data_IF_001148768218
#
_entry.id   IF_001148768218
#
_cell.length_a   1.000
_cell.length_b   1.000
_cell.length_c   1.000
_cell.angle_alpha   90.00
_cell.angle_beta   90.00
_cell.angle_gamma   90.00
#
_symmetry.space_group_name_H-M   'P 1'
#
loop_
_entity.id
_entity.type
_entity.pdbx_description
1 polymer ?
#
# COMPACT_ATOMS: atom_id res chain seq x y z
N UNK A 1 6.00 -3.41 -49.95
CA UNK A 1 7.32 -2.33 -49.74
C UNK A 1 6.12 -1.16 -49.71
N UNK A 2 5.21 -1.04 -50.63
CA UNK A 2 4.23 0.53 -50.48
C UNK A 2 3.28 0.27 -49.56
N UNK A 3 2.42 -0.60 -49.21
CA UNK A 3 1.54 -1.04 -48.23
C UNK A 3 2.07 -0.88 -47.13
N UNK A 4 3.67 -1.54 -46.76
CA UNK A 4 4.17 -1.45 -45.54
C UNK A 4 4.67 0.04 -44.73
N UNK A 5 4.99 1.14 -46.00
CA UNK A 5 5.17 2.29 -46.01
C UNK A 5 4.10 2.99 -45.44
N UNK A 6 2.71 2.95 -45.74
CA UNK A 6 1.35 3.63 -45.34
C UNK A 6 1.19 3.28 -44.28
N UNK A 7 1.30 1.68 -43.97
CA UNK A 7 0.86 1.50 -42.52
C UNK A 7 1.80 1.88 -41.87
N UNK A 8 3.27 2.27 -42.04
CA UNK A 8 4.14 2.79 -40.75
C UNK A 8 3.99 3.59 -40.20
N UNK A 9 3.15 4.57 -41.64
CA UNK A 9 3.36 6.19 -41.72
C UNK A 9 1.93 6.37 -40.56
N UNK A 10 0.80 5.45 -41.13
CA UNK A 10 -0.48 5.87 -40.03
C UNK A 10 -0.25 5.32 -39.15
N UNK A 11 0.60 3.92 -38.35
CA UNK A 11 1.10 3.81 -36.84
C UNK A 11 2.11 4.58 -36.76
N UNK A 12 2.82 5.62 -37.03
CA UNK A 12 3.48 7.11 -36.81
C UNK A 12 2.19 7.57 -35.89
N UNK A 13 1.51 8.04 -37.15
CA UNK A 13 0.61 9.21 -37.10
C UNK A 13 -0.51 9.11 -36.01
N UNK A 14 -0.85 7.84 -35.50
CA UNK A 14 -1.44 7.14 -34.57
C UNK A 14 -1.19 7.40 -33.10
N UNK A 15 0.07 6.87 -33.33
CA UNK A 15 1.27 6.86 -32.51
C UNK A 15 1.40 8.37 -31.51
N UNK A 16 1.57 8.86 -32.31
CA UNK A 16 1.76 10.52 -31.88
C UNK A 16 0.09 11.25 -31.59
N UNK A 17 -0.86 10.85 -32.36
CA UNK A 17 -2.07 11.42 -31.46
C UNK A 17 -2.12 10.93 -30.34
N UNK A 18 -2.16 9.32 -30.28
CA UNK A 18 -2.31 8.62 -28.80
C UNK A 18 -1.28 9.35 -27.73
N UNK A 19 -0.34 9.68 -28.29
CA UNK A 19 0.67 10.19 -27.18
C UNK A 19 0.49 11.55 -26.49
N UNK A 20 -0.28 12.73 -28.17
CA UNK A 20 -0.88 13.60 -27.00
C UNK A 20 -1.87 13.87 -27.06
N UNK A 21 -2.49 13.24 -26.67
CA UNK A 21 -3.85 12.71 -26.14
C UNK A 21 -3.85 12.19 -25.01
N UNK A 22 -2.74 11.39 -24.34
CA UNK A 22 -2.90 11.00 -22.88
C UNK A 22 -2.09 12.33 -21.87
N UNK A 23 -0.79 12.10 -23.08
CA UNK A 23 -0.23 13.36 -22.11
C UNK A 23 -0.88 14.86 -21.80
N UNK A 24 -1.02 15.28 -22.46
CA UNK A 24 -1.78 16.56 -23.12
C UNK A 24 -3.37 16.76 -22.37
N UNK A 25 -4.23 15.87 -22.78
CA UNK A 25 -5.56 15.71 -22.24
C UNK A 25 -5.83 15.07 -20.82
N UNK A 26 -5.33 13.56 -20.56
CA UNK A 26 -5.26 12.96 -19.57
C UNK A 26 -4.70 13.20 -18.69
N UNK A 27 -3.66 14.07 -18.62
CA UNK A 27 -2.45 14.15 -17.70
C UNK A 27 -1.75 13.50 -16.84
N UNK A 28 -1.39 12.04 -17.78
CA UNK A 28 -0.77 10.33 -17.86
C UNK A 28 0.31 11.12 -16.54
N UNK A 29 1.11 12.37 -16.38
CA UNK A 29 2.54 12.40 -15.99
C UNK A 29 1.77 13.15 -14.32
N UNK A 30 0.79 13.39 -14.02
CA UNK A 30 0.33 13.91 -12.87
C UNK A 30 -0.25 12.56 -12.49
N UNK A 31 -1.23 11.75 -12.65
CA UNK A 31 -1.68 10.60 -12.56
C UNK A 31 -0.54 9.35 -11.88
N UNK A 32 1.07 9.51 -13.03
CA UNK A 32 1.47 8.79 -12.25
C UNK A 32 2.58 10.04 -11.39
N UNK A 33 2.94 10.41 -10.87
CA UNK A 33 2.79 10.79 -10.13
C UNK A 33 1.89 10.97 -8.42
N UNK A 34 0.81 10.98 -8.81
CA UNK A 34 0.44 10.22 -7.70
C UNK A 34 0.25 8.55 -7.35
N UNK A 35 -0.02 7.81 -8.08
CA UNK A 35 0.99 6.76 -8.07
C UNK A 35 2.07 6.56 -7.54
N UNK A 36 2.73 7.46 -7.79
CA UNK A 36 4.04 7.49 -7.00
C UNK A 36 4.03 7.64 -5.39
N UNK A 37 3.36 9.10 -5.61
CA UNK A 37 3.44 9.57 -4.06
C UNK A 37 2.56 8.55 -2.91
N UNK A 38 1.38 7.56 -3.54
CA UNK A 38 0.74 7.22 -2.39
C UNK A 38 1.21 5.55 -2.51
N UNK A 39 1.80 4.89 -3.65
CA UNK A 39 2.46 3.41 -3.64
C UNK A 39 3.90 3.54 -3.19
N UNK A 40 4.84 4.47 -3.47
CA UNK A 40 6.06 5.02 -3.06
C UNK A 40 6.02 5.05 -1.90
N UNK A 41 5.09 5.68 -0.51
CA UNK A 41 5.55 5.98 0.33
C UNK A 41 6.11 7.50 0.20
N UNK A 42 6.01 8.17 -0.51
CA UNK A 42 6.87 9.71 -1.05
C UNK A 42 6.72 10.78 0.46
N UNK A 43 6.25 10.51 0.89
CA UNK A 43 5.29 11.42 2.06
C UNK A 43 5.60 10.89 3.47
N UNK A 44 6.95 10.94 4.00
CA UNK A 44 6.88 9.60 5.17
C UNK A 44 6.19 10.10 6.38
N UNK A 45 5.90 11.47 6.03
CA UNK A 45 5.22 12.07 7.81
C UNK A 45 4.10 11.49 8.00
N UNK A 46 3.40 11.49 6.20
CA UNK A 46 1.79 11.11 6.26
C UNK A 46 1.66 9.67 6.75
N UNK A 47 2.41 8.60 6.03
CA UNK A 47 2.46 7.44 6.33
C UNK A 47 2.99 7.30 8.09
N UNK A 48 3.85 7.90 8.59
CA UNK A 48 4.13 7.81 9.99
C UNK A 48 3.05 8.00 11.23
N UNK A 49 2.05 9.50 10.31
CA UNK A 49 1.10 9.54 11.39
C UNK A 49 0.13 8.45 11.21
N UNK A 50 -0.29 8.23 9.92
CA UNK A 50 -1.15 7.21 9.44
C UNK A 50 -0.86 5.24 10.01
N UNK A 51 0.27 5.35 9.98
CA UNK A 51 0.98 3.73 11.24
C UNK A 51 0.60 4.24 12.77
N UNK A 52 0.62 5.49 13.57
CA UNK A 52 0.73 5.45 14.48
C UNK A 52 -1.17 5.34 15.17
N UNK A 53 -1.87 5.95 14.25
CA UNK A 53 -3.17 6.22 14.30
C UNK A 53 -4.01 4.41 14.04
N UNK A 54 -3.43 4.16 12.99
CA UNK A 54 -4.03 2.93 12.45
C UNK A 54 -3.22 1.18 13.15
N UNK A 55 -2.41 1.61 14.02
CA UNK A 55 -1.01 0.58 15.06
C UNK A 55 -2.73 -0.46 15.84
N UNK A 56 -3.42 0.66 16.64
CA UNK A 56 -4.23 0.11 17.51
C UNK A 56 -5.35 -0.47 16.56
N UNK A 57 -5.87 -0.21 15.43
CA UNK A 57 -7.04 -0.55 14.64
C UNK A 57 -6.66 -2.22 13.85
N UNK A 58 -4.97 -1.63 13.27
CA UNK A 58 -5.25 -2.91 12.79
C UNK A 58 -4.46 -4.22 13.65
N UNK A 59 -3.63 -3.89 14.35
CA UNK A 59 -3.21 -4.93 15.21
C UNK A 59 -4.50 -5.65 15.67
N UNK A 60 -5.39 -5.36 16.11
CA UNK A 60 -6.79 -5.90 16.53
C UNK A 60 -7.70 -6.13 15.48
N UNK A 61 -7.21 -6.07 14.30
CA UNK A 61 -7.87 -6.93 13.04
C UNK A 61 -7.38 -7.95 12.99
N UNK A 62 -8.47 -9.04 12.92
CA UNK A 62 -8.10 -10.62 12.57
C UNK A 62 -8.75 -10.69 10.96
N UNK A 63 -10.06 -10.23 11.09
CA UNK A 63 -10.90 -10.72 9.80
C UNK A 63 -11.70 -8.97 8.97
N UNK A 64 -11.55 -9.36 7.77
CA UNK A 64 -11.91 -8.31 6.92
C UNK A 64 -13.42 -7.86 7.36
N UNK A 65 -13.59 -7.03 7.83
CA UNK A 65 -14.94 -5.97 8.00
C UNK A 65 -15.15 -4.95 7.60
N UNK A 66 -16.38 -4.75 6.59
CA UNK A 66 -16.18 -3.84 5.73
C UNK A 66 -16.27 -2.37 6.43
N UNK A 67 -16.40 -1.98 7.79
CA UNK A 67 -16.43 -1.08 8.55
C UNK A 67 -15.16 -0.95 8.77
N UNK A 68 -13.68 -2.20 9.05
CA UNK A 68 -12.69 -1.75 9.67
C UNK A 68 -11.99 -0.85 8.13
N UNK A 69 -12.45 -1.61 6.91
CA UNK A 69 -11.75 -1.00 5.70
C UNK A 69 -12.03 0.49 5.22
N UNK A 70 -13.45 1.22 6.12
CA UNK A 70 -13.97 2.06 5.88
C UNK A 70 -13.06 3.30 7.49
N UNK A 71 -12.98 2.63 8.01
CA UNK A 71 -12.36 3.53 9.69
C UNK A 71 -11.34 3.70 9.21
N UNK A 72 -9.63 2.92 7.84
CA UNK A 72 -9.09 2.97 7.84
C UNK A 72 -9.08 4.07 6.69
N UNK A 73 -9.74 4.29 6.10
CA UNK A 73 -10.35 4.83 4.60
C UNK A 73 -10.40 6.34 5.73
N UNK A 74 -11.08 6.71 7.01
CA UNK A 74 -11.53 7.50 7.16
C UNK A 74 -10.21 8.31 8.12
N UNK A 75 -9.73 7.28 9.39
CA UNK A 75 -8.27 7.53 9.08
C UNK A 75 -7.18 8.06 8.68
N UNK A 76 -7.43 7.55 7.12
CA UNK A 76 -6.10 8.30 5.87
C UNK A 76 -6.81 9.68 5.75
N UNK A 77 -8.31 9.94 4.97
CA UNK A 77 -8.10 11.09 5.46
C UNK A 77 -8.44 12.15 6.61
N UNK A 78 -8.22 11.86 7.96
CA UNK A 78 -7.89 12.61 8.88
C UNK A 78 -6.58 12.53 8.99
N UNK A 79 -5.76 12.32 8.79
CA UNK A 79 -4.17 12.34 8.60
C UNK A 79 -3.93 13.43 7.03
N UNK A 80 -4.66 13.15 6.36
CA UNK A 80 -4.97 14.27 4.83
C UNK A 80 -4.92 15.33 5.10
N UNK A 81 -5.94 15.82 6.13
CA UNK A 81 -6.55 17.03 6.67
C UNK A 81 -5.62 17.67 7.72
N UNK A 82 -4.77 16.96 8.55
CA UNK A 82 -4.14 17.30 9.69
C UNK A 82 -2.64 18.20 9.32
N UNK A 83 -2.37 17.52 7.76
CA UNK A 83 -1.01 17.75 7.31
C UNK A 83 -1.69 18.41 6.15
N UNK A 84 -2.80 19.45 5.90
CA UNK A 84 -3.20 20.16 4.82
C UNK A 84 -2.78 20.00 3.84
N UNK A 85 -2.72 18.81 3.37
CA UNK A 85 -2.71 17.71 2.09
C UNK A 85 -3.81 18.03 1.30
N UNK A 86 -4.36 19.14 1.01
CA UNK A 86 -6.12 19.40 0.38
C UNK A 86 -6.11 18.98 -1.40
N UNK A 87 -4.52 19.41 -1.80
CA UNK A 87 -4.82 18.72 -3.42
C UNK A 87 -4.24 17.14 -3.63
N UNK A 88 -3.87 16.78 -2.55
CA UNK A 88 -4.09 15.50 -2.60
C UNK A 88 -5.49 15.11 -2.12
N UNK A 89 -5.98 15.39 -0.65
CA UNK A 89 -7.75 15.63 -0.30
C UNK A 89 -8.45 15.10 -1.67
N UNK A 90 -8.48 16.02 -2.49
CA UNK A 90 -9.09 15.50 -3.56
C UNK A 90 -8.97 14.52 -4.36
N UNK A 91 -8.00 14.13 -4.49
CA UNK A 91 -7.83 12.63 -5.62
C UNK A 91 -7.71 11.74 -4.77
N UNK A 92 -7.51 12.02 -2.64
CA UNK A 92 -7.27 10.77 -2.13
C UNK A 92 -8.52 9.68 -2.25
N UNK A 93 -10.13 10.54 -2.73
CA UNK A 93 -11.16 9.16 -3.01
C UNK A 93 -10.56 8.06 -4.30
N UNK A 94 -9.69 8.45 -5.29
CA UNK A 94 -9.50 7.95 -6.08
C UNK A 94 -8.81 6.15 -5.55
N UNK A 95 -8.37 6.43 -4.31
CA UNK A 95 -7.18 5.50 -3.25
C UNK A 95 -8.38 4.97 -2.33
N UNK A 96 -8.36 3.65 -2.20
CA UNK A 96 -8.99 3.19 -1.32
C UNK A 96 -8.24 1.81 -0.59
N UNK A 97 -8.24 1.92 0.38
CA UNK A 97 -7.25 1.02 1.45
C UNK A 97 -7.85 -0.28 1.34
N UNK A 98 -8.00 -1.20 1.48
CA UNK A 98 -8.95 -2.74 1.73
C UNK A 98 -7.78 -3.60 1.70
N UNK A 99 -8.64 -4.58 2.91
CA UNK A 99 -7.92 -5.37 3.90
C UNK A 99 -8.36 -6.93 2.88
N UNK A 100 -6.84 -7.14 2.33
CA UNK A 100 -7.37 -8.59 1.36
C UNK A 100 -6.28 -9.79 2.58
N UNK A 101 -7.82 -10.13 3.28
CA UNK A 101 -7.28 -11.35 4.20
C UNK A 101 -7.03 -12.66 3.11
N UNK A 102 -6.39 -13.17 2.98
CA UNK A 102 -6.31 -14.44 2.07
C UNK A 102 -7.27 -15.24 2.90
N UNK A 103 -8.45 -15.42 2.59
CA UNK A 103 -9.93 -16.59 2.91
C UNK A 103 -9.21 -17.38 2.39
N UNK A 104 -9.09 -18.81 2.83
CA UNK A 104 -8.28 -20.41 2.88
C UNK A 104 -9.15 -20.79 1.72
N UNK A 105 -9.36 -20.43 0.96
CA UNK A 105 -10.04 -21.11 -0.41
C UNK A 105 -9.42 -20.85 -1.93
N UNK A 106 -8.98 -21.58 -2.15
CA UNK A 106 -8.11 -22.36 -3.45
C UNK A 106 -7.37 -20.93 -4.25
N UNK A 107 -6.17 -20.90 -4.07
CA UNK A 107 -5.54 -21.65 -5.17
C UNK A 107 -3.88 -21.29 -4.59
N UNK A 108 -3.29 -22.17 -3.84
CA UNK A 108 -1.80 -22.81 -4.00
C UNK A 108 -1.52 -22.78 -5.81
N UNK A 109 -0.55 -21.69 -5.91
CA UNK A 109 0.68 -22.59 -7.13
C UNK A 109 1.85 -21.25 -7.21
N UNK A 110 1.45 -19.94 -6.55
CA UNK A 110 2.52 -18.71 -7.15
C UNK A 110 3.30 -18.28 -5.53
N UNK A 111 2.70 -18.21 -4.67
CA UNK A 111 3.46 -17.27 -3.47
C UNK A 111 4.62 -18.21 -2.46
N UNK A 112 4.94 -19.07 -3.13
CA UNK A 112 5.38 -20.08 -2.44
C UNK A 112 6.73 -20.00 -2.39
N UNK A 113 7.66 -19.21 -2.74
CA UNK A 113 8.70 -18.63 -2.64
C UNK A 113 9.31 -18.11 -1.12
N UNK A 114 8.76 -17.07 -0.38
CA UNK A 114 8.90 -16.68 0.26
C UNK A 114 8.31 -17.28 2.02
N UNK A 115 7.20 -17.66 1.42
CA UNK A 115 6.45 -18.33 3.07
C UNK A 115 6.71 -19.86 3.00
N UNK A 116 7.54 -20.81 2.25
CA UNK A 116 7.89 -21.76 2.29
C UNK A 116 9.48 -21.77 3.20
N UNK A 117 9.97 -21.13 3.03
CA UNK A 117 11.61 -20.87 3.93
C UNK A 117 11.01 -20.45 5.59
N UNK A 118 10.11 -20.05 5.49
CA UNK A 118 9.21 -19.50 7.09
C UNK A 118 8.10 -20.90 7.92
N UNK A 119 7.98 -21.20 7.14
CA UNK A 119 6.56 -22.11 7.87
C UNK A 119 7.03 -23.56 8.22
N UNK A 120 8.44 -23.68 7.81
CA UNK A 120 9.47 -25.16 8.85
C UNK A 120 9.69 -24.85 10.08
N UNK A 121 9.24 -23.71 10.29
CA UNK A 121 9.20 -23.93 12.09
C UNK A 121 7.96 -24.04 13.17
N UNK A 122 6.59 -24.25 12.68
CA UNK A 122 5.44 -24.27 13.06
C UNK A 122 5.01 -25.85 12.90
N UNK A 123 5.58 -26.56 13.80
CA UNK A 123 5.46 -27.27 14.86
C UNK A 123 6.16 -27.63 15.74
N UNK A 124 4.83 -27.44 17.02
CA UNK A 124 5.52 -27.14 18.46
C UNK A 124 5.44 -26.00 18.97
N UNK A 125 3.59 -25.34 19.07
CA UNK A 125 3.41 -25.49 20.25
C UNK A 125 1.80 -24.69 20.67
N UNK A 126 1.30 -25.89 21.16
CA UNK A 126 -0.13 -25.03 21.65
C UNK A 126 0.79 -24.87 23.30
N UNK A 127 0.36 -23.64 23.93
CA UNK A 127 0.14 -22.58 24.81
C UNK A 127 -0.23 -21.34 24.73
N UNK A 128 -0.76 -20.92 25.87
CA UNK A 128 -1.27 -20.05 26.44
C UNK A 128 -0.53 -18.36 25.99
N UNK A 129 0.46 -18.37 25.27
CA UNK A 129 1.28 -16.93 25.14
C UNK A 129 1.59 -16.91 23.29
N UNK A 130 0.79 -17.34 22.72
CA UNK A 130 1.46 -17.35 21.01
C UNK A 130 1.69 -16.06 20.80
N UNK A 131 3.34 -16.59 19.53
CA UNK A 131 3.82 -15.38 19.33
C UNK A 131 3.08 -14.63 18.45
N UNK A 132 3.17 -13.27 18.54
CA UNK A 132 2.49 -12.61 17.67
C UNK A 132 2.62 -12.88 16.49
N UNK A 133 1.46 -13.47 15.86
CA UNK A 133 1.16 -13.35 14.33
C UNK A 133 1.04 -12.60 13.67
N UNK A 134 2.03 -11.64 12.99
CA UNK A 134 1.87 -10.48 12.14
C UNK A 134 1.74 -10.95 10.95
N UNK A 135 1.59 -11.83 10.65
CA UNK A 135 0.72 -12.04 9.01
C UNK A 135 -0.80 -12.64 9.34
N UNK A 136 -1.25 -12.56 10.33
CA UNK A 136 -3.01 -12.61 10.48
C UNK A 136 -3.29 -11.45 11.09
N UNK A 137 -2.40 -10.30 11.42
CA UNK A 137 -3.22 -8.67 11.52
C UNK A 137 -3.43 -7.98 10.20
N UNK A 138 -3.74 -6.77 10.57
CA UNK A 138 -4.45 -6.51 9.26
C UNK A 138 -3.59 -5.31 8.44
N UNK A 139 -2.10 -5.41 9.26
CA UNK A 139 -1.25 -5.14 8.45
C UNK A 139 -0.36 -5.70 7.23
N UNK A 140 -0.58 -7.33 7.48
CA UNK A 140 -0.03 -7.56 6.28
C UNK A 140 -0.69 -7.80 5.14
N UNK A 141 -2.30 -7.52 5.44
CA UNK A 141 -2.97 -7.26 4.80
C UNK A 141 -3.74 -6.01 3.90
N UNK A 142 -3.07 -5.21 4.20
CA UNK A 142 -3.25 -4.19 3.42
C UNK A 142 -2.80 -3.34 2.54
N UNK A 143 -3.95 -3.59 1.16
CA UNK A 143 -3.46 -2.97 -0.46
C UNK A 143 -4.27 -1.93 -0.61
N UNK A 144 -3.66 -1.10 -1.42
CA UNK A 144 -4.54 -0.06 -1.81
C UNK A 144 -5.08 -0.44 -3.02
N UNK A 145 -5.67 0.16 -3.57
CA UNK A 145 -6.68 -0.22 -4.39
C UNK A 145 -7.09 1.22 -5.31
N UNK A 146 -6.49 1.40 -6.61
CA UNK A 146 -6.94 2.77 -7.02
C UNK A 146 -7.97 2.89 -8.26
N UNK A 147 -8.61 3.37 -7.73
CA UNK A 147 -9.71 3.87 -9.07
C UNK A 147 -9.00 4.40 -10.28
N UNK A 148 -9.05 3.97 -11.49
CA UNK A 148 -8.47 4.34 -13.01
C UNK A 148 -9.87 4.85 -13.47
N UNK A 149 -9.88 6.14 -13.75
CA UNK A 149 -10.85 6.67 -14.84
C UNK A 149 -10.58 6.20 -16.45
N UNK A 150 -11.76 5.55 -17.29
CA UNK A 150 -11.38 5.54 -18.68
C UNK A 150 -11.22 6.48 -19.46
N UNK A 151 -9.83 6.69 -20.04
CA UNK A 151 -9.00 5.33 -20.77
C UNK A 151 -7.65 4.81 -20.42
N UNK A 152 -7.57 5.33 -19.42
CA UNK A 152 -6.06 5.46 -18.24
C UNK A 152 -6.14 3.89 -17.81
N UNK A 153 -7.33 3.27 -17.71
CA UNK A 153 -7.09 1.83 -17.53
C UNK A 153 -6.25 0.61 -18.59
N UNK A 154 -6.08 1.28 -19.82
CA UNK A 154 -5.07 0.90 -20.74
C UNK A 154 -3.75 1.16 -20.40
N UNK A 155 -3.04 1.90 -19.61
CA UNK A 155 -1.80 1.55 -19.18
C UNK A 155 -2.18 1.05 -17.89
N UNK A 156 -2.46 1.34 -17.19
CA UNK A 156 -2.48 0.61 -15.37
C UNK A 156 -3.33 -0.70 -15.91
N UNK A 157 -2.57 -1.76 -16.10
CA UNK A 157 -3.27 -2.98 -16.28
C UNK A 157 -3.47 -3.17 -14.69
N UNK A 158 -4.21 -4.42 -14.68
CA UNK A 158 -4.17 -4.91 -12.79
C UNK A 158 -2.67 -5.85 -12.40
N UNK A 159 -2.05 -6.09 -13.44
CA UNK A 159 -0.80 -6.62 -13.33
C UNK A 159 -0.07 -5.74 -12.75
N UNK A 160 -0.05 -4.51 -13.28
CA UNK A 160 1.30 -3.61 -13.17
C UNK A 160 0.67 -2.86 -11.23
N UNK A 161 -0.90 -3.01 -11.02
CA UNK A 161 -1.04 -2.27 -9.56
C UNK A 161 -0.78 -3.56 -8.77
N UNK A 162 -0.86 -4.92 -9.27
CA UNK A 162 -0.62 -5.28 -8.30
C UNK A 162 0.98 -5.32 -7.65
N UNK A 163 1.81 -4.91 -8.83
CA UNK A 163 3.11 -4.92 -8.67
C UNK A 163 3.58 -4.07 -7.83
N UNK A 164 2.64 -2.93 -7.81
CA UNK A 164 2.48 -1.61 -6.96
C UNK A 164 2.47 -1.50 -5.56
N UNK A 165 1.06 -3.00 -5.38
CA UNK A 165 0.74 -3.23 -4.28
C UNK A 165 1.91 -3.86 -3.64
N UNK A 166 2.69 -4.99 -4.03
CA UNK A 166 3.94 -5.50 -3.22
C UNK A 166 4.89 -5.18 -3.14
N UNK A 167 5.21 -3.28 -4.08
CA UNK A 167 6.51 -2.85 -3.30
C UNK A 167 5.47 -2.08 -1.90
N UNK A 168 4.40 -1.40 -2.24
CA UNK A 168 3.78 -0.60 -1.13
C UNK A 168 3.83 -1.77 0.10
N UNK A 169 3.36 -3.08 -0.12
CA UNK A 169 3.25 -3.69 1.31
C UNK A 169 4.83 -4.07 2.37
N UNK A 170 5.66 -4.03 1.28
CA UNK A 170 6.99 -3.81 1.94
C UNK A 170 7.20 -2.73 2.80
N UNK A 171 6.94 -1.19 1.79
CA UNK A 171 7.66 0.01 2.48
C UNK A 171 6.71 0.22 3.48
N UNK A 172 5.14 -0.08 3.60
CA UNK A 172 4.73 0.03 5.05
C UNK A 172 4.87 -1.06 5.70
N UNK A 173 5.37 -2.20 5.63
CA UNK A 173 5.80 -3.18 7.07
C UNK A 173 7.67 -2.41 7.26
N UNK A 174 8.17 -1.84 6.92
CA UNK A 174 9.51 -1.69 6.86
C UNK A 174 9.13 -0.12 8.02
N UNK A 175 8.33 0.89 7.44
CA UNK A 175 7.84 2.11 7.86
C UNK A 175 7.32 1.71 9.82
N UNK A 176 6.22 0.70 9.53
CA UNK A 176 5.56 -0.05 10.74
C UNK A 176 7.15 -0.29 11.99
N UNK A 177 8.14 -1.14 11.25
CA UNK A 177 9.01 -1.92 11.96
C UNK A 177 9.65 -0.56 12.38
N UNK A 178 9.79 0.23 11.84
CA UNK A 178 11.07 1.56 12.46
C UNK A 178 10.56 2.57 12.94
N UNK A 179 9.14 2.51 13.22
CA UNK A 179 8.35 3.52 13.65
C UNK A 179 8.58 2.77 15.79
N UNK A 180 7.62 1.25 15.32
CA UNK A 180 7.85 0.64 16.34
C UNK A 180 9.17 0.38 17.16
N UNK A 181 10.26 0.40 16.60
CA UNK A 181 11.47 0.05 17.18
C UNK A 181 12.00 1.69 17.49
N UNK A 182 11.72 2.87 17.19
CA UNK A 182 12.00 3.89 17.68
C UNK A 182 10.80 4.09 19.02
N UNK A 183 9.68 3.88 19.00
CA UNK A 183 8.79 3.66 20.08
C UNK A 183 9.43 3.27 21.40
N UNK A 184 10.12 2.08 21.51
CA UNK A 184 10.47 1.38 21.85
C UNK A 184 12.08 1.81 22.66
N UNK A 185 12.84 2.68 21.68
CA UNK A 185 14.16 3.25 22.41
C UNK A 185 13.59 3.97 23.00
N UNK A 186 12.95 4.92 22.75
CA UNK A 186 12.31 6.05 23.40
C UNK A 186 11.86 5.84 24.81
N UNK A 187 11.09 4.67 24.91
CA UNK A 187 10.11 3.89 26.00
C UNK A 187 11.43 3.70 26.74
N UNK A 188 12.27 2.74 26.60
CA UNK A 188 13.62 2.35 27.09
C UNK A 188 14.92 3.61 27.67
N UNK A 189 14.69 4.56 26.85
CA UNK A 189 15.54 5.79 27.50
C UNK A 189 14.90 6.52 28.54
N UNK A 190 13.49 6.35 28.58
CA UNK A 190 12.97 7.53 29.66
C UNK A 190 12.68 6.38 31.05
N UNK A 191 12.63 4.86 30.32
CA UNK A 191 12.23 3.83 31.85
C UNK A 191 13.97 4.27 32.57
N UNK A 192 15.38 4.45 31.90
CA UNK A 192 16.64 4.85 32.40
C UNK A 192 16.70 5.79 32.94
N UNK A 193 16.24 6.56 32.34
CA UNK A 193 15.71 8.07 33.02
C UNK A 193 15.40 8.40 34.30
N UNK A 194 14.47 7.68 34.45
CA UNK A 194 13.33 7.54 35.80
C UNK A 194 14.38 7.09 36.45
N UNK A 195 15.11 5.66 36.36
CA UNK A 195 15.83 5.37 36.95
C UNK A 195 17.18 5.73 37.76
N UNK A 196 17.41 6.68 37.20
CA UNK A 196 18.82 7.43 38.00
C UNK A 196 18.11 8.76 38.54
N UNK A 197 16.78 8.98 38.98
CA UNK A 197 16.04 9.34 40.06
C UNK A 197 15.66 8.53 41.32
N UNK A 198 16.78 8.32 42.15
CA UNK A 198 16.86 7.71 43.55
C UNK A 198 18.24 8.47 44.37
#
# INVERSE_FOLDING_TARGET
>A
FELERIIEHARIDLSLTLRNLFVDRFHLIDELEQIRGFYLIERGELYTLFVNRTNQLLLNTKKSTNAIENDINEVFKQCLNDLHLETILTNADKFKFKLNFPHSDTTAQEISGARRLLSRTQGLTDNSNTPFDFWSCGWANLSIQYRVKYPMKAFFSENCKQRYNDIFHLLIILRYVQNELNSLWLAFKNKNKNSLIW
#
